data_IF_054706651048
#
_entry.id   IF_054706651048
#
_cell.length_a   1.000
_cell.length_b   1.000
_cell.length_c   1.000
_cell.angle_alpha   90.00
_cell.angle_beta   90.00
_cell.angle_gamma   90.00
#
_symmetry.space_group_name_H-M   'P 1'
#
loop_
_entity.id
_entity.type
_entity.pdbx_description
1 polymer ?
#
# COMPACT_ATOMS: atom_id res chain seq x y z
N UNK A 1 5.52 23.56 -24.37
CA UNK A 1 4.36 22.87 -23.85
C UNK A 1 3.88 23.89 -22.92
N UNK A 2 2.60 24.60 -22.90
CA UNK A 2 2.13 25.72 -22.00
C UNK A 2 1.96 24.32 -20.70
N UNK A 3 1.61 25.50 -19.69
CA UNK A 3 1.51 24.85 -18.27
C UNK A 3 0.27 23.99 -18.37
N UNK A 4 -0.89 24.78 -19.01
CA UNK A 4 -2.38 23.95 -18.93
C UNK A 4 -2.45 22.77 -19.99
N UNK A 5 -1.31 22.63 -20.79
CA UNK A 5 -1.37 21.79 -21.59
C UNK A 5 -0.48 20.38 -20.87
N UNK A 6 0.48 20.44 -19.86
CA UNK A 6 1.35 19.66 -19.23
C UNK A 6 0.54 19.68 -18.22
N UNK A 7 -0.38 20.13 -17.65
CA UNK A 7 -1.38 19.41 -16.83
C UNK A 7 -2.51 18.50 -17.12
N UNK A 8 -3.21 18.72 -18.67
CA UNK A 8 -3.63 18.24 -19.33
C UNK A 8 -2.77 17.08 -19.50
N UNK A 9 -1.73 17.00 -19.88
CA UNK A 9 -1.11 15.85 -20.59
C UNK A 9 -0.56 14.85 -19.11
N UNK A 10 -0.13 15.13 -18.27
CA UNK A 10 0.14 14.33 -16.66
C UNK A 10 -1.27 13.51 -16.36
N UNK A 11 -2.49 14.67 -15.91
CA UNK A 11 -3.68 13.99 -16.01
C UNK A 11 -3.89 12.64 -17.05
N UNK A 12 -3.82 12.62 -17.88
CA UNK A 12 -4.16 11.60 -19.02
C UNK A 12 -3.08 10.61 -19.20
N UNK A 13 -1.62 10.63 -18.96
CA UNK A 13 -0.46 9.75 -18.49
C UNK A 13 -1.23 9.16 -17.18
N UNK A 14 -1.51 9.88 -16.23
CA UNK A 14 -2.14 9.11 -15.28
C UNK A 14 -3.44 7.94 -15.10
N UNK A 15 -4.32 8.16 -15.58
CA UNK A 15 -5.31 7.81 -16.46
C UNK A 15 -5.10 6.51 -16.82
N UNK A 16 -4.24 6.61 -17.98
CA UNK A 16 -3.69 4.99 -18.81
C UNK A 16 -3.04 4.29 -18.21
N UNK A 17 -2.51 4.69 -17.12
CA UNK A 17 -1.80 3.88 -16.23
C UNK A 17 -2.76 3.42 -15.12
N UNK A 18 -3.85 3.97 -14.83
CA UNK A 18 -5.08 3.18 -14.07
C UNK A 18 -5.60 2.51 -15.31
N UNK A 19 -6.08 2.44 -15.90
CA UNK A 19 -6.66 1.64 -17.10
C UNK A 19 -5.35 0.21 -17.57
N UNK A 20 -4.47 0.33 -17.33
CA UNK A 20 -3.34 -0.40 -17.54
C UNK A 20 -3.22 -1.36 -16.55
N UNK A 21 -3.72 -1.04 -15.53
CA UNK A 21 -3.35 -2.32 -14.14
C UNK A 21 -4.27 -3.53 -14.49
N UNK A 22 -3.19 -4.69 -14.55
CA UNK A 22 -3.10 -5.62 -15.00
C UNK A 22 -4.19 -6.41 -14.11
N UNK A 23 -5.48 -6.98 -14.01
CA UNK A 23 -6.57 -7.73 -13.00
C UNK A 23 -6.48 -8.93 -13.24
N UNK A 24 -6.11 -9.91 -12.46
CA UNK A 24 -6.07 -11.46 -11.74
C UNK A 24 -6.42 -11.44 -10.79
N UNK A 25 -6.77 -13.37 -10.82
CA UNK A 25 -7.02 -13.71 -9.60
C UNK A 25 -6.42 -13.35 -8.12
N UNK A 26 -4.99 -13.06 -8.28
CA UNK A 26 -4.41 -12.88 -7.22
C UNK A 26 -4.77 -11.56 -6.03
N UNK A 27 -5.60 -10.69 -7.54
CA UNK A 27 -6.75 -10.13 -6.03
C UNK A 27 -7.40 -10.51 -5.41
N UNK A 28 -9.02 -11.27 -5.84
CA UNK A 28 -9.47 -12.11 -5.11
C UNK A 28 -8.57 -12.69 -4.17
N UNK A 29 -7.57 -13.29 -4.29
CA UNK A 29 -7.00 -13.98 -3.12
C UNK A 29 -6.61 -13.34 -1.88
N UNK A 30 -6.16 -11.86 -2.11
CA UNK A 30 -5.53 -11.14 -1.14
C UNK A 30 -6.57 -10.69 -0.46
N UNK A 31 -8.01 -10.54 -1.63
CA UNK A 31 -9.14 -9.64 -0.57
C UNK A 31 -9.74 -10.58 0.58
N UNK A 32 -9.80 -11.63 0.27
CA UNK A 32 -10.11 -12.76 0.70
C UNK A 32 -9.14 -13.30 1.93
N UNK A 33 -7.91 -13.34 2.14
CA UNK A 33 -6.95 -13.00 2.61
C UNK A 33 -6.88 -11.93 3.56
N UNK A 34 -7.22 -11.05 2.85
CA UNK A 34 -7.10 -9.36 4.32
C UNK A 34 -8.96 -9.83 4.93
N UNK A 35 -10.10 -10.03 4.35
CA UNK A 35 -11.33 -10.10 4.73
C UNK A 35 -10.70 -11.31 6.10
N UNK A 36 -10.46 -12.23 6.04
CA UNK A 36 -10.33 -13.14 7.09
C UNK A 36 -9.36 -13.00 8.12
N UNK A 37 -8.20 -11.90 8.24
CA UNK A 37 -7.69 -10.88 9.16
C UNK A 37 -8.02 -11.58 10.68
N UNK A 38 -7.18 -11.97 10.78
CA UNK A 38 -8.15 -11.83 12.96
C UNK A 38 -7.16 -11.13 13.50
N UNK A 39 -6.20 -10.64 13.58
CA UNK A 39 -5.93 -9.25 13.81
C UNK A 39 -5.94 -7.51 13.67
N UNK A 40 -4.61 -7.64 12.58
CA UNK A 40 -4.78 -6.49 11.89
C UNK A 40 -4.02 -6.71 10.57
N UNK A 41 -4.03 -5.58 9.77
CA UNK A 41 -3.08 -5.24 8.49
C UNK A 41 -1.81 -4.40 8.99
N UNK A 42 -0.65 -5.13 8.63
CA UNK A 42 0.44 -3.72 8.45
C UNK A 42 0.73 -3.71 7.57
N UNK A 43 1.25 -2.42 6.96
CA UNK A 43 1.29 -1.75 5.88
C UNK A 43 2.93 -1.16 5.99
N UNK A 44 3.59 -1.27 5.17
CA UNK A 44 5.06 -0.91 5.49
C UNK A 44 5.41 -0.49 3.61
N UNK A 45 6.18 0.47 3.70
CA UNK A 45 6.76 1.01 2.16
C UNK A 45 8.01 2.33 2.74
N UNK A 46 8.93 2.46 1.91
CA UNK A 46 9.46 3.43 2.61
C UNK A 46 9.73 4.41 0.93
N UNK A 47 9.58 6.12 1.10
CA UNK A 47 9.20 7.31 0.65
C UNK A 47 7.68 7.38 -0.04
N UNK A 48 7.63 7.80 -1.63
CA UNK A 48 6.41 7.69 -2.08
C UNK A 48 5.67 6.07 -1.91
N UNK A 49 6.25 5.40 -1.98
CA UNK A 49 5.29 4.04 -1.50
C UNK A 49 4.94 3.84 -0.44
N UNK A 50 5.85 4.59 0.92
CA UNK A 50 5.43 4.63 2.20
C UNK A 50 4.19 5.32 2.59
N UNK A 51 4.02 6.30 1.33
CA UNK A 51 2.91 7.59 2.04
C UNK A 51 1.46 6.83 1.14
N UNK A 52 1.73 6.05 0.01
CA UNK A 52 0.63 5.21 -0.44
C UNK A 52 0.05 4.04 0.58
N UNK A 53 1.00 3.52 1.23
CA UNK A 53 0.99 2.26 2.47
C UNK A 53 0.14 3.03 3.49
N UNK A 54 0.64 4.28 3.91
CA UNK A 54 -0.24 4.66 5.34
C UNK A 54 -1.40 5.13 4.56
N UNK A 55 -1.96 5.76 3.78
CA UNK A 55 -3.09 6.02 2.96
C UNK A 55 -3.58 5.04 2.96
N UNK A 56 -3.04 3.92 2.39
CA UNK A 56 -3.85 2.60 2.33
C UNK A 56 -4.48 1.98 3.60
N UNK A 57 -3.72 1.78 4.80
CA UNK A 57 -3.82 1.80 6.01
C UNK A 57 -4.35 2.67 6.57
N UNK A 58 -4.71 3.98 6.38
CA UNK A 58 -6.16 4.50 7.16
C UNK A 58 -7.48 4.47 6.65
N UNK A 59 -7.31 4.27 5.20
CA UNK A 59 -8.42 3.62 4.31
C UNK A 59 -8.92 1.98 4.61
N UNK A 60 -8.28 1.44 5.23
CA UNK A 60 -8.58 0.56 6.13
C UNK A 60 -9.36 0.81 7.30
N UNK A 61 -8.72 0.87 8.14
CA UNK A 61 -9.09 1.60 9.30
C UNK A 61 -9.97 2.45 9.46
N UNK A 62 -10.84 3.08 8.31
CA UNK A 62 -11.60 3.51 8.16
C UNK A 62 -13.18 3.17 7.85
N UNK A 63 -12.85 1.48 6.66
CA UNK A 63 -13.68 1.00 6.43
C UNK A 63 -13.98 -0.62 7.37
N UNK A 64 -13.33 -0.29 8.72
CA UNK A 64 -13.81 -1.30 9.27
C UNK A 64 -12.59 -2.80 9.60
N UNK A 65 -11.71 -2.36 8.52
CA UNK A 65 -10.73 -3.32 8.39
C UNK A 65 -9.43 -2.79 9.29
N UNK A 66 -8.95 -3.53 10.80
CA UNK A 66 -7.81 -3.02 11.58
C UNK A 66 -6.72 -2.83 10.57
N UNK A 67 -6.01 -1.59 10.92
CA UNK A 67 -4.69 -1.89 10.39
C UNK A 67 -3.97 -0.75 10.97
N UNK A 68 -2.39 -0.54 10.48
CA UNK A 68 -1.32 0.31 11.72
C UNK A 68 -0.02 0.63 10.08
N UNK A 69 0.13 1.46 9.90
CA UNK A 69 1.56 1.53 8.68
C UNK A 69 3.07 2.04 9.86
N UNK A 70 3.75 0.87 9.96
CA UNK A 70 4.95 0.71 10.10
C UNK A 70 6.10 1.00 8.88
N UNK A 71 6.58 1.72 9.68
CA UNK A 71 7.95 2.92 8.50
C UNK A 71 9.63 1.49 8.82
N UNK A 72 9.69 1.48 7.31
CA UNK A 72 10.89 -0.21 7.87
C UNK A 72 12.04 0.47 8.40
N UNK A 73 12.53 1.71 8.56
CA UNK A 73 13.19 2.34 9.33
C UNK A 73 13.23 2.25 10.79
N UNK A 74 11.63 2.25 11.42
CA UNK A 74 11.18 2.23 13.02
C UNK A 74 11.81 0.33 13.08
N UNK A 75 11.03 0.07 12.37
CA UNK A 75 11.18 -1.25 12.33
C UNK A 75 12.60 -1.85 13.12
N UNK A 76 13.49 -1.44 11.95
CA UNK A 76 14.92 -2.24 12.34
C UNK A 76 15.42 -2.10 14.03
N UNK A 77 14.57 -0.35 14.66
CA UNK A 77 14.85 0.00 16.05
C UNK A 77 13.63 -0.58 17.41
N UNK A 78 13.17 -1.82 16.86
CA UNK A 78 12.18 -2.21 17.80
C UNK A 78 10.79 -2.15 17.34
N UNK A 79 10.18 -1.28 16.68
CA UNK A 79 8.98 -1.73 16.16
C UNK A 79 8.51 -2.91 15.62
N UNK A 80 9.39 -3.22 14.87
CA UNK A 80 8.91 -5.15 14.70
C UNK A 80 7.85 -5.71 15.21
N UNK A 81 8.03 -5.41 16.67
CA UNK A 81 7.07 -5.90 18.13
C UNK A 81 5.67 -5.41 17.98
N UNK A 82 5.25 -4.95 17.37
CA UNK A 82 4.04 -4.39 16.04
C UNK A 82 3.14 -5.63 15.77
N UNK A 83 4.36 -6.26 15.09
CA UNK A 83 3.97 -7.54 14.16
C UNK A 83 3.64 -8.46 14.95
N UNK A 84 2.42 -9.39 14.86
CA UNK A 84 2.23 -10.45 15.23
C UNK A 84 1.85 -11.86 14.82
N UNK A 85 1.89 -13.07 14.71
CA UNK A 85 2.03 -14.21 14.03
C UNK A 85 0.34 -14.06 13.02
N UNK A 86 -0.66 -13.63 14.08
CA UNK A 86 -2.10 -13.64 13.26
C UNK A 86 -2.07 -12.41 12.78
N UNK A 87 -0.85 -11.32 12.02
CA UNK A 87 -1.29 -10.34 11.48
C UNK A 87 -1.03 -10.72 9.95
N UNK A 88 -1.10 -9.74 8.61
CA UNK A 88 -1.03 -9.62 7.36
C UNK A 88 0.28 -8.32 7.37
N UNK A 89 1.24 -8.80 6.58
CA UNK A 89 2.37 -7.82 6.26
C UNK A 89 1.71 -7.77 4.82
N UNK A 90 1.86 -5.91 4.02
CA UNK A 90 1.07 -5.97 3.01
C UNK A 90 2.76 -4.63 2.85
N UNK A 91 4.03 -5.28 1.98
CA UNK A 91 5.06 -4.17 1.76
C UNK A 91 5.24 -3.53 0.34
N UNK A 92 4.53 -2.47 0.25
CA UNK A 92 4.65 -1.36 -0.31
C UNK A 92 6.26 -1.26 -1.62
N UNK A 93 6.55 -1.64 -2.48
CA UNK A 93 7.50 -1.28 -2.92
C UNK A 93 7.73 -1.57 -4.72
N UNK A 94 7.87 -0.19 -5.31
CA UNK A 94 7.44 0.14 -6.67
C UNK A 94 8.97 -0.87 -7.67
N UNK A 95 10.00 -0.91 -6.90
CA UNK A 95 11.14 -1.81 -7.90
C UNK A 95 11.26 -3.27 -7.28
N UNK A 96 10.89 -3.55 -5.92
CA UNK A 96 10.97 -4.97 -5.16
C UNK A 96 12.03 -4.86 -4.90
N UNK A 97 13.38 -4.36 -4.81
CA UNK A 97 14.90 -4.29 -4.49
C UNK A 97 14.72 -3.33 -3.23
N UNK A 98 13.67 -2.66 -2.55
CA UNK A 98 14.09 -2.02 -1.47
C UNK A 98 14.60 -2.78 0.10
N UNK A 99 15.92 -2.32 0.19
CA UNK A 99 16.74 -2.81 1.23
C UNK A 99 15.97 -2.38 2.34
#
# INVERSE_FOLDING_TARGET
MDILERVKYVLSEEAKAIQSVHVSDSYKDVVKLMANCQSKIVTTGIGKAGHIAHKFSATLSSTGSPSVFLHPAEAAHGDLGIISPSDILIAFSTSGKSR
#
